data_IF_318511157983
#
_entry.id   IF_318511157983
#
_cell.length_a   1.000
_cell.length_b   1.000
_cell.length_c   1.000
_cell.angle_alpha   90.00
_cell.angle_beta   90.00
_cell.angle_gamma   90.00
#
_symmetry.space_group_name_H-M   'P 1'
#
loop_
_entity.id
_entity.type
_entity.pdbx_description
1 polymer ?
#
# COMPACT_ATOMS: atom_id res chain seq x y z
N UNK A 1 7.00 13.98 -4.41
CA UNK A 1 5.82 14.01 -3.83
C UNK A 1 5.79 11.85 -3.80
N UNK A 2 5.26 11.53 -2.93
CA UNK A 2 5.49 10.06 -2.74
C UNK A 2 3.74 9.83 -3.66
N UNK A 3 4.21 8.43 -4.80
CA UNK A 3 2.96 8.03 -5.76
C UNK A 3 2.39 7.19 -5.01
N UNK A 4 1.19 7.17 -4.66
CA UNK A 4 -0.07 6.48 -4.14
C UNK A 4 -0.69 5.65 -5.57
N UNK A 5 -0.68 4.31 -5.41
CA UNK A 5 -1.49 3.45 -6.28
C UNK A 5 -2.25 2.43 -5.51
N UNK A 6 -3.59 2.03 -5.92
CA UNK A 6 -4.51 0.97 -5.43
C UNK A 6 -3.88 -0.28 -6.00
N UNK A 7 -3.66 -0.99 -5.46
CA UNK A 7 -3.82 -2.29 -6.27
C UNK A 7 -4.63 -3.58 -5.97
N UNK A 8 -5.04 -4.11 -7.17
CA UNK A 8 -5.71 -5.23 -7.86
C UNK A 8 -5.65 -6.00 -7.00
N UNK A 9 -7.18 -7.17 -6.20
CA UNK A 9 -6.71 -8.13 -6.33
C UNK A 9 -5.76 -9.29 -6.28
N UNK A 10 -5.64 -9.20 -7.94
CA UNK A 10 -4.08 -9.81 -8.54
C UNK A 10 -2.94 -9.64 -7.78
N UNK A 11 -2.91 -8.32 -7.76
CA UNK A 11 -1.26 -7.49 -7.09
C UNK A 11 -1.65 -8.07 -5.64
N UNK A 12 -2.32 -7.68 -5.04
CA UNK A 12 -2.36 -7.81 -3.19
C UNK A 12 -1.57 -9.49 -2.75
N UNK A 13 -2.35 -10.39 -4.01
CA UNK A 13 -1.98 -11.59 -4.00
C UNK A 13 -0.65 -11.95 -4.02
N UNK A 14 -0.11 -11.08 -5.25
CA UNK A 14 1.38 -11.28 -5.56
C UNK A 14 1.90 -10.84 -4.56
N UNK A 15 1.76 -9.44 -4.08
CA UNK A 15 2.44 -9.24 -2.75
C UNK A 15 2.31 -9.73 -1.44
N UNK A 16 1.69 -10.01 -1.20
CA UNK A 16 1.25 -10.67 -0.04
C UNK A 16 2.30 -12.04 -0.12
N UNK A 17 2.26 -12.67 -1.12
CA UNK A 17 3.03 -13.98 -1.59
C UNK A 17 4.09 -13.81 -1.21
N UNK A 18 4.83 -12.77 -2.03
CA UNK A 18 6.25 -12.32 -1.73
C UNK A 18 6.59 -11.92 -0.36
N UNK A 19 5.83 -11.43 0.23
CA UNK A 19 6.44 -11.40 1.59
C UNK A 19 5.57 -12.09 2.76
N UNK A 20 5.71 -13.23 2.27
CA UNK A 20 4.28 -14.51 3.40
C UNK A 20 3.57 -13.78 4.12
N UNK A 21 2.85 -13.00 3.65
CA UNK A 21 1.67 -12.10 4.60
C UNK A 21 0.84 -12.76 4.37
N UNK A 22 0.10 -13.92 5.35
CA UNK A 22 -0.62 -14.93 4.98
C UNK A 22 -2.10 -14.29 5.90
N UNK A 23 -1.99 -12.85 6.88
CA UNK A 23 -3.13 -12.53 7.33
C UNK A 23 -3.06 -10.84 7.13
N UNK A 24 -4.22 -10.14 6.97
CA UNK A 24 -4.68 -9.09 7.08
C UNK A 24 -3.54 -8.34 8.06
N UNK A 25 -3.91 -8.92 9.19
CA UNK A 25 -2.97 -8.26 10.29
C UNK A 25 -1.33 -8.33 10.41
N UNK A 26 -1.13 -8.89 9.38
CA UNK A 26 0.70 -8.56 9.30
C UNK A 26 0.64 -8.05 7.99
N UNK A 27 -0.30 -6.94 7.46
CA UNK A 27 -0.04 -5.65 6.84
C UNK A 27 -0.07 -4.62 7.87
N UNK A 28 1.14 -3.48 6.92
CA UNK A 28 1.01 -2.23 7.32
C UNK A 28 -0.51 -1.78 7.22
N UNK A 29 -0.79 -1.44 8.19
CA UNK A 29 -2.13 -0.16 7.98
C UNK A 29 -2.13 1.09 8.14
N UNK A 30 -3.19 1.80 6.83
CA UNK A 30 -3.71 3.17 6.47
C UNK A 30 -4.88 3.34 6.72
N UNK A 31 -4.81 4.51 7.51
CA UNK A 31 -6.98 4.99 7.73
C UNK A 31 -7.31 5.52 6.76
N UNK A 32 -8.31 4.79 6.35
CA UNK A 32 -9.38 5.65 5.01
C UNK A 32 -9.54 7.05 5.61
N UNK A 33 -9.21 7.35 6.20
CA UNK A 33 -9.42 9.11 6.57
C UNK A 33 -8.37 9.57 6.17
N UNK A 34 -7.09 9.26 6.23
CA UNK A 34 -6.03 9.59 5.79
C UNK A 34 -5.98 10.26 4.57
N UNK A 35 -5.21 11.48 4.58
CA UNK A 35 -5.25 12.04 3.24
C UNK A 35 -4.92 11.60 2.23
N UNK A 36 -3.81 10.85 2.27
CA UNK A 36 -3.54 10.39 0.85
C UNK A 36 -4.68 9.25 0.34
N UNK A 37 -5.07 8.45 1.50
CA UNK A 37 -5.99 7.71 0.98
C UNK A 37 -7.48 8.33 0.57
N UNK A 38 -7.27 9.42 0.94
CA UNK A 38 -9.11 10.17 0.73
C UNK A 38 -8.72 10.47 -0.54
N UNK A 39 -7.31 11.39 -0.88
CA UNK A 39 -7.02 11.88 -1.99
C UNK A 39 -7.35 10.62 -3.74
N UNK A 40 -6.93 9.15 -3.12
CA UNK A 40 -6.74 8.47 -4.60
C UNK A 40 -8.64 7.50 -3.96
N UNK A 41 -8.96 7.57 -3.48
CA UNK A 41 -10.64 6.95 -2.93
C UNK A 41 -10.32 5.93 -2.47
N UNK A 42 -8.99 5.41 -1.67
CA UNK A 42 -8.80 3.87 -0.65
C UNK A 42 -10.14 3.56 -0.36
N UNK A 43 -10.36 2.34 -0.24
CA UNK A 43 -11.38 1.83 0.50
C UNK A 43 -10.59 0.91 1.04
N UNK A 44 -11.70 0.36 2.58
CA UNK A 44 -11.23 -0.64 3.59
C UNK A 44 -11.21 -2.12 2.66
N UNK A 45 -9.96 -2.59 3.12
CA UNK A 45 -9.86 -3.49 2.23
C UNK A 45 -8.62 -3.69 1.23
N UNK A 46 -8.86 -2.52 0.39
CA UNK A 46 -7.48 -2.14 -0.25
C UNK A 46 -6.44 -2.11 0.22
N UNK A 47 -5.20 -2.30 -0.52
CA UNK A 47 -3.80 -2.15 -0.05
C UNK A 47 -3.26 -1.49 -1.21
N UNK A 48 -2.40 -0.13 -0.54
CA UNK A 48 -2.23 0.75 -1.61
C UNK A 48 -0.51 0.83 -1.98
N UNK A 49 -0.13 0.78 -3.22
CA UNK A 49 1.36 1.25 -3.09
C UNK A 49 1.85 2.14 -3.07
N UNK A 50 3.17 2.91 -2.07
CA UNK A 50 3.35 3.87 -1.68
C UNK A 50 5.01 4.00 -2.62
N UNK A 51 4.86 4.39 -3.94
CA UNK A 51 6.68 4.47 -4.26
C UNK A 51 7.24 5.70 -3.65
N UNK A 52 8.17 6.13 -3.07
CA UNK A 52 9.29 7.27 -2.78
C UNK A 52 10.14 7.11 -3.35
N UNK A 53 10.65 8.72 -4.09
CA UNK A 53 11.97 8.65 -4.45
C UNK A 53 12.68 9.66 -3.42
N UNK A 54 13.65 8.99 -3.25
CA UNK A 54 14.95 9.22 -2.29
C UNK A 54 15.74 9.93 -3.01
N UNK A 55 16.11 11.11 -2.49
CA UNK A 55 17.39 11.66 -2.76
C UNK A 55 19.13 10.97 -3.15
N UNK A 56 18.46 9.97 -1.88
CA UNK A 56 19.85 9.22 -2.29
C UNK A 56 20.28 7.70 -3.24
N UNK A 57 19.49 7.90 -4.49
CA UNK A 57 18.93 6.66 -5.46
C UNK A 57 18.60 5.69 -5.28
N UNK A 58 17.83 5.27 -3.89
CA UNK A 58 17.04 4.69 -3.62
C UNK A 58 15.46 4.46 -3.38
N UNK A 59 15.04 3.91 -4.81
CA UNK A 59 13.53 3.85 -4.81
C UNK A 59 13.13 2.95 -3.66
N UNK A 60 12.06 3.08 -2.55
CA UNK A 60 11.73 2.82 -1.42
C UNK A 60 9.67 2.38 -2.30
N UNK A 61 9.77 1.43 -1.81
CA UNK A 61 8.27 1.05 -1.98
C UNK A 61 7.84 0.41 -0.94
N UNK A 62 6.28 0.87 -0.21
CA UNK A 62 5.65 0.56 0.46
C UNK A 62 4.12 -0.21 0.18
N UNK A 63 3.70 -0.90 0.92
CA UNK A 63 2.26 -1.31 1.26
C UNK A 63 1.54 -1.50 2.15
N UNK A 64 0.26 -0.63 2.16
CA UNK A 64 -0.20 -0.63 3.15
C UNK A 64 -1.72 -1.26 2.64
N UNK A 65 -2.29 -1.47 4.01
CA UNK A 65 -3.84 -1.82 3.72
C UNK A 65 -4.55 -1.37 4.66
N UNK A 66 -5.88 -1.11 4.04
CA UNK A 66 -6.57 0.05 4.20
C UNK A 66 -7.88 -0.83 5.06
N UNK A 67 -7.96 0.04 6.43
CA UNK A 67 -9.22 -0.09 7.54
C UNK A 67 -10.08 0.81 7.92
#
# INVERSE_FOLDING_TARGET
MPDHRILSDEEKEKVAKKYNIMKDENWPEISRFDPPAIAIGLRPGQVTEITRNSPTALETMYWRLCK
#
